data_IF_425453983101
#
_entry.id   IF_425453983101
#
_cell.length_a   1.000
_cell.length_b   1.000
_cell.length_c   1.000
_cell.angle_alpha   90.00
_cell.angle_beta   90.00
_cell.angle_gamma   90.00
#
_symmetry.space_group_name_H-M   'P 1'
#
loop_
_entity.id
_entity.type
_entity.pdbx_description
1 polymer ?
#
# COMPACT_ATOMS: atom_id res chain seq x y z
N UNK A 1 -10.95 2.29 -38.94
CA UNK A 1 -9.96 2.62 -37.93
C UNK A 1 -9.31 3.60 -38.51
N UNK A 2 -9.20 4.90 -38.03
CA UNK A 2 -8.17 6.00 -38.04
C UNK A 2 -7.28 6.13 -38.09
N UNK A 3 -5.99 6.20 -39.11
CA UNK A 3 -4.66 6.24 -39.58
C UNK A 3 -4.15 6.28 -38.35
N UNK A 4 -4.86 7.42 -37.70
CA UNK A 4 -4.01 8.66 -36.60
C UNK A 4 -4.49 7.24 -34.97
N UNK A 5 -5.59 7.37 -35.40
CA UNK A 5 -5.95 6.24 -34.08
C UNK A 5 -4.94 4.97 -33.69
N UNK A 6 -4.48 3.84 -34.86
CA UNK A 6 -3.39 3.01 -34.84
C UNK A 6 -2.31 3.71 -34.68
N UNK A 7 -1.77 4.84 -34.77
CA UNK A 7 -0.76 5.44 -34.56
C UNK A 7 -0.19 5.93 -33.36
N UNK A 8 -1.45 6.56 -32.64
CA UNK A 8 -1.51 6.83 -31.39
C UNK A 8 -1.71 5.77 -29.97
N UNK A 9 -1.89 4.83 -30.46
CA UNK A 9 -2.02 3.21 -29.85
C UNK A 9 -1.08 2.67 -29.51
N UNK A 10 0.11 2.63 -31.01
CA UNK A 10 1.24 2.14 -31.12
C UNK A 10 2.08 3.03 -29.84
N UNK A 11 2.04 4.07 -30.39
CA UNK A 11 3.01 4.95 -29.50
C UNK A 11 2.54 4.85 -27.77
N UNK A 12 1.41 4.94 -27.73
CA UNK A 12 0.85 4.52 -26.38
C UNK A 12 1.35 3.30 -25.44
N UNK A 13 1.64 2.03 -26.50
CA UNK A 13 1.83 1.27 -26.22
C UNK A 13 3.56 0.92 -25.43
N UNK A 14 4.38 1.66 -26.85
CA UNK A 14 5.73 1.92 -26.68
C UNK A 14 5.93 2.69 -25.29
N UNK A 15 5.50 3.52 -24.79
CA UNK A 15 5.53 4.53 -23.87
C UNK A 15 4.65 3.68 -22.54
N UNK A 16 3.82 2.78 -22.58
CA UNK A 16 3.39 2.12 -21.11
C UNK A 16 2.48 2.90 -20.99
N UNK A 17 2.00 4.02 -22.09
CA UNK A 17 0.41 5.16 -21.59
C UNK A 17 -0.59 4.21 -21.78
N UNK A 18 -1.19 3.00 -20.89
CA UNK A 18 -2.39 2.63 -20.93
C UNK A 18 -3.22 2.75 -20.77
N UNK A 19 -3.42 3.81 -20.11
CA UNK A 19 -4.65 4.74 -19.66
C UNK A 19 -5.03 5.41 -20.97
N UNK A 20 -4.08 6.51 -20.97
CA UNK A 20 -3.98 7.23 -22.30
C UNK A 20 -4.53 6.61 -23.62
N UNK A 21 -3.82 5.13 -24.04
CA UNK A 21 -4.13 4.43 -24.75
C UNK A 21 -6.13 4.45 -25.10
N UNK A 22 -6.56 4.16 -23.74
CA UNK A 22 -8.23 4.14 -23.90
C UNK A 22 -8.75 5.40 -23.79
N UNK A 23 -8.32 6.25 -22.96
CA UNK A 23 -9.08 7.33 -22.94
C UNK A 23 -8.86 8.77 -23.57
N UNK A 24 -8.00 8.86 -24.83
CA UNK A 24 -7.13 9.72 -25.16
C UNK A 24 -8.77 10.43 -26.28
N UNK A 25 -9.28 8.93 -27.19
CA UNK A 25 -10.59 9.65 -28.01
C UNK A 25 -11.81 10.64 -27.14
N UNK A 26 -11.84 10.32 -26.57
CA UNK A 26 -12.88 10.95 -25.32
C UNK A 26 -12.50 11.98 -24.96
N UNK A 27 -11.36 12.60 -24.21
CA UNK A 27 -10.80 13.50 -23.95
C UNK A 27 -10.43 14.64 -25.25
N UNK A 28 -10.40 13.78 -26.23
CA UNK A 28 -9.87 14.97 -27.18
C UNK A 28 -11.22 15.14 -27.90
N UNK A 29 -12.34 14.80 -27.82
CA UNK A 29 -13.67 14.88 -28.03
C UNK A 29 -14.15 16.01 -27.46
N UNK A 30 -14.03 16.11 -25.57
CA UNK A 30 -14.31 17.11 -24.85
C UNK A 30 -13.45 18.51 -25.32
N UNK A 31 -12.06 18.14 -25.11
CA UNK A 31 -11.47 19.27 -26.11
C UNK A 31 -11.58 20.44 -27.40
N UNK A 32 -12.28 19.19 -28.44
CA UNK A 32 -13.18 20.09 -29.41
C UNK A 32 -14.42 20.35 -29.46
N UNK A 33 -14.82 20.00 -28.41
CA UNK A 33 -16.15 20.66 -27.86
C UNK A 33 -16.28 22.49 -27.45
N UNK A 34 -14.77 22.95 -27.28
CA UNK A 34 -14.50 24.34 -26.56
C UNK A 34 -14.64 24.32 -24.71
N UNK A 35 -14.42 22.95 -24.33
CA UNK A 35 -14.38 23.38 -22.81
C UNK A 35 -13.31 23.36 -22.34
N UNK A 36 -12.15 23.20 -22.93
CA UNK A 36 -11.18 23.00 -22.99
C UNK A 36 -9.67 23.28 -23.52
N UNK A 37 -8.72 24.20 -22.97
CA UNK A 37 -7.17 24.54 -24.11
C UNK A 37 -6.80 23.23 -24.28
N UNK A 38 -6.08 23.84 -25.48
CA UNK A 38 -4.66 21.88 -25.87
C UNK A 38 -3.93 21.90 -24.36
N UNK A 39 -3.93 22.92 -23.60
CA UNK A 39 -2.63 22.10 -22.30
C UNK A 39 -3.62 21.75 -21.38
N UNK A 40 -4.94 22.29 -21.08
CA UNK A 40 -5.91 21.01 -20.42
C UNK A 40 -5.85 19.63 -20.49
N UNK A 41 -6.38 19.74 -21.95
CA UNK A 41 -6.44 18.47 -22.48
C UNK A 41 -5.09 17.49 -22.56
N UNK A 42 -4.26 18.27 -22.71
CA UNK A 42 -2.89 17.39 -22.29
C UNK A 42 -2.85 16.96 -20.82
N UNK A 43 -3.07 18.29 -19.48
CA UNK A 43 -2.67 17.91 -18.29
C UNK A 43 -3.62 16.63 -18.13
N UNK A 44 -5.26 16.59 -18.59
CA UNK A 44 -6.12 15.30 -18.03
C UNK A 44 -5.49 14.34 -18.62
N UNK A 45 -5.20 14.03 -19.59
CA UNK A 45 -4.63 13.05 -20.43
C UNK A 45 -3.74 12.38 -19.31
N UNK A 46 -2.46 13.35 -19.03
CA UNK A 46 -0.88 12.83 -17.94
C UNK A 46 -1.42 12.57 -16.65
N UNK A 47 -2.70 13.64 -16.02
CA UNK A 47 -3.11 12.91 -14.46
C UNK A 47 -4.20 11.79 -14.36
N UNK A 48 -4.74 11.21 -15.68
CA UNK A 48 -5.47 9.97 -15.93
C UNK A 48 -4.41 8.76 -16.16
N UNK A 49 -3.74 9.03 -16.29
CA UNK A 49 -2.79 7.68 -16.83
C UNK A 49 -1.61 8.02 -14.97
N UNK A 50 -1.33 8.70 -14.79
CA UNK A 50 -0.39 8.76 -13.37
C UNK A 50 -1.14 8.34 -12.52
N UNK A 51 -2.97 8.55 -12.20
CA UNK A 51 -3.83 8.26 -11.28
C UNK A 51 -4.05 6.60 -11.60
N UNK A 52 -3.99 6.11 -12.99
CA UNK A 52 -4.17 4.83 -13.07
C UNK A 52 -2.85 4.33 -12.82
N UNK A 53 -1.51 4.63 -12.88
CA UNK A 53 -0.38 4.57 -12.18
C UNK A 53 -0.21 3.93 -11.19
N UNK A 54 -1.15 5.11 -10.06
CA UNK A 54 -0.56 5.06 -8.92
C UNK A 54 -1.38 3.56 -8.49
N UNK A 55 -3.33 3.59 -8.98
CA UNK A 55 -3.81 2.77 -8.62
C UNK A 55 -3.29 1.36 -8.76
N UNK A 56 -2.91 1.01 -9.98
CA UNK A 56 -2.32 -0.32 -10.48
C UNK A 56 -0.77 -0.52 -9.31
N UNK A 57 -0.10 0.45 -8.84
CA UNK A 57 0.97 -0.13 -7.86
C UNK A 57 0.01 0.05 -6.95
N UNK A 58 -0.50 0.44 -5.98
CA UNK A 58 -1.36 0.07 -4.70
C UNK A 58 -2.21 -1.03 -4.59
N UNK A 59 -2.76 -1.68 -5.81
CA UNK A 59 -3.30 -2.82 -5.58
C UNK A 59 -1.93 -3.28 -5.73
N UNK A 60 -1.41 -3.62 -6.72
CA UNK A 60 -0.27 -4.88 -6.61
C UNK A 60 0.50 -4.96 -4.46
N UNK A 61 0.62 -3.58 -4.54
CA UNK A 61 1.48 -3.57 -3.01
C UNK A 61 0.19 -4.17 -1.93
N UNK A 62 -0.87 -3.81 -1.68
CA UNK A 62 -1.96 -4.22 -1.39
C UNK A 62 -2.00 -5.81 -1.22
N UNK A 63 -1.72 -6.70 -2.39
CA UNK A 63 -2.27 -8.10 -2.45
C UNK A 63 -0.59 -8.51 -2.30
N UNK A 64 -0.24 -8.18 -2.21
CA UNK A 64 1.57 -8.48 -1.99
C UNK A 64 1.80 -8.02 -0.03
N UNK A 65 0.69 -7.30 0.08
CA UNK A 65 1.19 -6.78 1.78
C UNK A 65 0.43 -7.59 2.83
N UNK A 66 -0.43 -8.81 2.24
CA UNK A 66 -0.98 -9.96 2.95
C UNK A 66 -1.40 -9.23 4.23
N UNK A 67 -2.34 -8.45 3.90
CA UNK A 67 -3.11 -7.70 4.83
C UNK A 67 -4.38 -8.71 5.05
N UNK A 68 -4.80 -9.08 6.69
CA UNK A 68 -5.91 -10.21 7.09
C UNK A 68 -6.93 -9.74 6.92
N UNK A 69 -6.90 -8.14 6.96
CA UNK A 69 -8.87 -7.50 6.16
C UNK A 69 -7.71 -5.99 5.82
N UNK A 70 -8.76 -5.37 5.48
CA UNK A 70 -8.93 -4.00 5.57
C UNK A 70 -9.49 -3.31 6.28
N UNK A 71 -8.30 -2.87 7.19
CA UNK A 71 -8.97 -1.47 8.20
C UNK A 71 -8.49 -0.05 7.83
N UNK A 72 -9.25 0.56 8.27
CA UNK A 72 -9.06 1.86 8.00
C UNK A 72 -8.91 2.99 9.63
N UNK A 73 -7.81 3.49 9.26
CA UNK A 73 -7.67 4.67 10.69
C UNK A 73 -9.29 4.99 11.39
N UNK A 74 -10.34 5.77 10.21
CA UNK A 74 -11.09 6.61 10.45
C UNK A 74 -12.10 5.22 10.51
N UNK A 75 -12.06 4.06 11.13
CA UNK A 75 -12.76 3.02 11.79
C UNK A 75 -12.37 2.72 12.64
N UNK A 76 -11.63 3.34 13.45
CA UNK A 76 -11.42 3.00 14.89
C UNK A 76 -12.23 3.39 15.71
N UNK A 77 -12.67 3.08 16.55
CA UNK A 77 -13.66 3.96 18.13
C UNK A 77 -13.06 4.25 19.12
N UNK A 78 -12.54 5.68 18.97
CA UNK A 78 -11.75 6.04 20.47
C UNK A 78 -12.38 6.30 21.75
N UNK A 79 -13.67 6.03 21.20
CA UNK A 79 -14.83 5.99 22.43
C UNK A 79 -14.66 4.53 22.79
N UNK A 80 -14.35 3.59 22.39
CA UNK A 80 -13.97 2.31 23.27
C UNK A 80 -12.85 2.01 23.79
N UNK A 81 -11.64 2.58 23.14
CA UNK A 81 -10.48 2.35 23.28
C UNK A 81 -9.54 3.53 23.93
N UNK A 82 -10.31 3.23 25.16
CA UNK A 82 -9.36 4.14 26.54
C UNK A 82 -7.89 4.51 26.68
N UNK A 83 -6.87 3.60 25.54
CA UNK A 83 -5.71 3.59 25.26
C UNK A 83 -5.11 4.07 24.60
N UNK A 84 -5.17 5.04 23.69
CA UNK A 84 -4.26 5.37 22.30
C UNK A 84 -5.02 6.75 22.07
N UNK A 85 -4.30 7.62 22.96
CA UNK A 85 -4.05 9.40 23.09
C UNK A 85 -4.39 9.95 20.90
N UNK A 86 -5.46 10.48 20.67
CA UNK A 86 -5.61 10.65 19.37
C UNK A 86 -4.90 11.28 18.76
N UNK A 87 -4.12 11.85 19.49
CA UNK A 87 -2.43 13.02 19.09
C UNK A 87 -1.60 12.05 18.23
N UNK A 88 -0.82 11.21 18.92
CA UNK A 88 -0.32 10.55 18.62
C UNK A 88 -0.53 9.64 17.77
N UNK A 89 -2.22 9.04 17.34
CA UNK A 89 -2.47 8.08 16.33
C UNK A 89 -2.66 9.02 14.84
N UNK A 90 -2.88 10.80 15.23
CA UNK A 90 -2.53 11.09 13.88
C UNK A 90 -1.02 11.45 13.43
N UNK A 91 -0.14 11.39 14.46
CA UNK A 91 1.26 11.45 13.97
C UNK A 91 1.54 10.49 13.57
N UNK A 92 1.54 9.07 13.59
CA UNK A 92 1.53 7.53 13.28
C UNK A 92 0.81 7.80 12.05
N UNK A 93 -0.34 8.23 11.76
CA UNK A 93 -1.06 8.25 10.67
C UNK A 93 -0.30 9.16 9.28
N UNK A 94 0.74 9.81 9.58
CA UNK A 94 1.68 10.86 8.69
C UNK A 94 2.69 9.78 8.45
N UNK A 95 2.72 8.42 8.74
CA UNK A 95 3.65 8.05 8.58
C UNK A 95 5.54 8.02 8.41
N UNK A 96 5.34 9.18 9.10
CA UNK A 96 6.71 9.53 9.34
C UNK A 96 8.02 9.01 9.86
N UNK A 97 7.52 8.03 10.86
CA UNK A 97 8.08 7.02 11.79
C UNK A 97 9.23 5.83 10.42
N UNK A 98 8.28 5.86 9.83
CA UNK A 98 8.85 4.41 8.26
C UNK A 98 10.04 5.27 8.00
N UNK A 99 10.32 6.72 7.67
CA UNK A 99 11.12 7.05 7.00
C UNK A 99 12.49 7.21 7.92
N UNK A 100 12.06 7.49 9.67
CA UNK A 100 12.89 7.59 10.52
C UNK A 100 13.54 6.00 10.99
N UNK A 101 13.16 4.87 9.97
CA UNK A 101 12.74 3.15 10.56
C UNK A 101 13.25 3.30 12.12
N UNK A 102 12.12 4.18 12.42
CA UNK A 102 11.15 3.54 14.07
C UNK A 102 10.56 2.59 14.53
N UNK A 103 10.66 2.00 15.40
CA UNK A 103 9.70 0.92 15.66
C UNK A 103 8.41 1.41 16.69
N UNK A 104 7.00 0.81 16.40
CA UNK A 104 6.14 0.78 17.00
C UNK A 104 5.97 -0.57 17.58
N UNK A 105 5.32 0.26 19.19
CA UNK A 105 4.70 -1.23 19.74
C UNK A 105 3.38 -0.87 20.56
N UNK A 106 2.77 -1.42 19.95
CA UNK A 106 1.27 -1.45 20.58
C UNK A 106 0.78 -2.23 22.22
N UNK A 107 0.72 -1.73 23.07
CA UNK A 107 1.13 -2.54 24.23
C UNK A 107 -0.53 -1.98 25.10
N UNK A 108 -0.96 -2.78 25.87
CA UNK A 108 -2.43 -2.62 26.47
C UNK A 108 -2.87 -4.09 26.43
N UNK A 109 -4.23 -4.05 27.74
CA UNK A 109 -4.77 -5.47 27.40
C UNK A 109 -5.49 -5.92 26.13
N UNK A 110 -6.07 -7.43 26.12
CA UNK A 110 -6.44 -7.85 24.46
C UNK A 110 -7.55 -7.15 24.23
N UNK A 111 -8.13 -6.82 23.34
CA UNK A 111 -9.52 -6.37 23.09
C UNK A 111 -9.89 -4.93 22.87
N UNK A 112 -8.57 -4.42 22.94
CA UNK A 112 -8.47 -2.91 22.72
C UNK A 112 -7.98 -2.24 21.17
N UNK A 113 -8.27 -3.21 20.12
CA UNK A 113 -8.01 -2.66 19.37
C UNK A 113 -6.87 -2.69 18.41
N UNK A 114 -5.78 -2.89 19.43
CA UNK A 114 -4.13 -2.85 18.60
C UNK A 114 -4.12 -3.72 17.52
N UNK A 115 -4.46 -4.86 16.63
CA UNK A 115 -4.38 -5.46 15.34
C UNK A 115 -4.99 -4.55 14.90
N UNK A 116 -6.24 -4.06 15.11
CA UNK A 116 -7.02 -3.02 14.18
C UNK A 116 -5.90 -1.57 13.32
N UNK A 117 -5.43 -1.45 14.36
CA UNK A 117 -4.68 0.11 14.45
C UNK A 117 -3.29 -0.48 13.88
N UNK A 118 -2.92 -1.62 13.67
CA UNK A 118 -1.36 -2.39 12.90
C UNK A 118 -2.10 -2.77 11.52
N UNK A 119 -3.19 -2.94 11.62
CA UNK A 119 -3.69 -3.48 9.78
C UNK A 119 -3.91 -1.83 9.57
N UNK A 120 -4.83 -1.30 9.99
CA UNK A 120 -4.90 0.28 9.39
C UNK A 120 -3.77 1.04 9.15
N UNK A 121 -2.42 1.25 9.89
CA UNK A 121 -1.44 1.98 9.36
C UNK A 121 -0.71 1.09 8.40
N UNK A 122 -0.71 -0.16 8.32
CA UNK A 122 -0.28 -0.98 7.21
C UNK A 122 -0.85 -0.97 5.74
N UNK A 123 -2.32 -0.65 6.04
CA UNK A 123 -3.52 0.10 4.81
C UNK A 123 -2.68 1.37 4.70
N UNK A 124 -2.89 1.96 5.47
CA UNK A 124 -2.10 3.31 5.21
C UNK A 124 -0.97 3.69 4.28
N UNK A 125 -0.40 2.68 5.03
CA UNK A 125 1.29 2.74 4.28
C UNK A 125 1.15 2.28 2.99
N UNK A 126 0.55 1.18 2.69
CA UNK A 126 0.39 0.73 1.29
C UNK A 126 -0.35 2.24 0.32
N UNK A 127 -1.46 2.39 1.01
CA UNK A 127 -1.97 3.75 -0.21
C UNK A 127 -1.05 5.14 -0.32
N UNK A 128 -0.16 5.37 0.58
CA UNK A 128 1.24 5.64 0.55
C UNK A 128 1.91 5.02 -0.79
N UNK A 129 1.63 4.10 -1.10
CA UNK A 129 3.08 3.65 -1.70
C UNK A 129 4.18 2.94 -1.09
N UNK A 130 4.05 2.69 0.07
CA UNK A 130 5.19 2.03 0.97
C UNK A 130 4.86 0.58 0.61
N UNK A 131 5.88 -0.12 0.25
CA UNK A 131 6.17 -1.19 0.49
C UNK A 131 5.69 -1.63 2.15
N UNK A 132 4.61 -2.80 2.09
CA UNK A 132 4.08 -3.00 3.55
C UNK A 132 4.19 -4.76 3.40
N UNK A 133 4.95 -5.17 4.78
CA UNK A 133 4.34 -6.86 5.11
C UNK A 133 3.21 -7.02 6.34
N UNK A 134 2.58 -7.75 6.36
CA UNK A 134 1.95 -7.92 7.87
C UNK A 134 2.10 -9.64 7.38
N UNK A 135 2.23 -10.16 8.89
CA UNK A 135 3.03 -11.70 9.19
C UNK A 135 2.35 -11.64 10.46
N UNK A 136 1.81 -13.04 11.21
CA UNK A 136 1.57 -13.27 12.29
C UNK A 136 3.40 -13.40 12.99
N UNK A 137 3.36 -13.46 14.28
CA UNK A 137 4.76 -13.84 15.03
C UNK A 137 5.11 -15.38 14.93
N UNK A 138 3.33 -16.25 15.22
CA UNK A 138 3.60 -17.50 14.84
C UNK A 138 4.36 -18.01 12.94
N UNK A 139 3.54 -17.27 12.50
CA UNK A 139 3.81 -17.47 10.85
C UNK A 139 5.18 -17.15 10.38
N UNK A 140 5.83 -16.10 11.25
CA UNK A 140 6.95 -15.42 10.48
C UNK A 140 8.24 -16.89 11.39
N UNK A 141 7.81 -17.07 12.19
CA UNK A 141 8.85 -18.31 13.06
C UNK A 141 8.62 -19.53 12.16
N UNK A 142 7.55 -20.27 12.35
CA UNK A 142 7.46 -20.87 10.90
C UNK A 142 7.86 -21.07 9.85
N UNK A 143 7.91 -20.25 8.85
CA UNK A 143 8.56 -19.50 7.65
C UNK A 143 10.10 -19.80 7.81
N UNK A 144 10.52 -18.80 8.97
CA UNK A 144 12.07 -18.62 9.38
C UNK A 144 12.59 -19.86 9.92
N UNK A 145 11.92 -20.95 10.69
CA UNK A 145 12.43 -22.24 10.31
C UNK A 145 12.47 -22.59 9.59
N UNK A 146 11.69 -23.48 8.82
CA UNK A 146 11.57 -24.04 7.32
C UNK A 146 12.39 -23.48 6.34
N UNK A 147 12.32 -22.25 6.24
CA UNK A 147 13.52 -21.50 5.28
C UNK A 147 15.05 -21.93 5.85
N UNK A 148 15.38 -21.90 7.36
CA UNK A 148 16.28 -22.28 7.80
C UNK A 148 16.66 -23.83 7.50
N UNK A 149 15.79 -25.06 7.62
CA UNK A 149 16.06 -26.14 7.29
C UNK A 149 16.42 -26.57 5.89
N UNK A 150 15.61 -25.67 4.73
CA UNK A 150 15.79 -25.80 3.41
C UNK A 150 16.98 -25.13 3.23
N UNK A 151 17.98 -24.27 3.52
CA UNK A 151 19.46 -23.74 3.48
C UNK A 151 18.91 -22.11 2.95
N UNK A 152 17.31 -21.44 2.78
CA UNK A 152 16.86 -20.78 2.19
C UNK A 152 17.16 -19.66 2.94
N UNK A 153 17.40 -19.74 4.17
CA UNK A 153 16.88 -18.36 5.19
C UNK A 153 17.46 -16.98 4.56
N UNK A 154 18.34 -16.79 4.16
CA UNK A 154 18.91 -15.58 3.44
C UNK A 154 18.15 -15.10 2.88
N UNK A 155 17.83 -15.90 1.60
CA UNK A 155 17.02 -15.47 0.70
C UNK A 155 15.48 -14.62 1.42
N UNK A 156 14.70 -15.46 2.40
CA UNK A 156 13.97 -15.48 2.93
C UNK A 156 13.98 -14.08 3.63
N UNK A 157 14.48 -14.04 4.50
CA UNK A 157 15.23 -12.76 5.30
C UNK A 157 14.82 -11.69 4.74
N UNK A 158 15.93 -11.44 3.78
CA UNK A 158 15.99 -10.48 3.02
C UNK A 158 14.64 -9.97 2.11
N UNK A 159 13.97 -10.89 1.54
CA UNK A 159 12.47 -10.78 0.95
C UNK A 159 11.67 -10.31 1.89
N UNK A 160 11.66 -11.10 2.38
CA UNK A 160 9.73 -10.70 3.83
C UNK A 160 10.59 -9.72 5.02
N UNK A 161 11.81 -9.94 5.67
CA UNK A 161 11.90 -8.69 6.60
C UNK A 161 12.35 -7.75 6.63
N UNK A 162 13.21 -7.50 5.40
CA UNK A 162 14.49 -6.40 4.60
C UNK A 162 13.93 -5.71 4.05
N UNK A 163 13.33 -6.34 2.92
CA UNK A 163 12.86 -5.55 1.49
C UNK A 163 11.42 -4.65 1.79
N UNK A 164 10.61 -4.57 2.85
CA UNK A 164 9.10 -4.19 3.10
C UNK A 164 10.05 -3.05 4.04
N UNK A 165 9.37 -1.62 3.84
CA UNK A 165 9.88 -0.41 4.27
C UNK A 165 8.96 -0.90 5.21
N UNK A 166 7.98 -1.18 5.85
CA UNK A 166 6.54 -1.64 6.58
C UNK A 166 6.84 -3.00 7.05
N UNK A 167 7.20 -3.89 8.22
CA UNK A 167 6.71 -4.54 8.29
C UNK A 167 6.00 -4.65 9.76
N UNK A 168 4.90 -5.42 9.81
CA UNK A 168 4.11 -5.25 10.87
C UNK A 168 3.81 -7.43 11.44
N UNK A 169 4.25 -7.22 12.47
CA UNK A 169 4.29 -7.90 13.48
C UNK A 169 2.81 -8.34 14.17
N UNK A 170 2.01 -8.80 14.08
CA UNK A 170 0.76 -9.05 14.85
C UNK A 170 1.11 -10.49 15.98
N UNK A 171 0.24 -10.52 17.11
CA UNK A 171 0.36 -11.26 18.12
C UNK A 171 1.56 -12.02 18.77
N UNK A 172 2.51 -10.97 18.93
CA UNK A 172 3.99 -11.46 19.52
C UNK A 172 3.66 -11.74 20.90
N UNK A 173 2.54 -11.04 21.32
CA UNK A 173 2.37 -12.11 23.09
C UNK A 173 1.86 -13.49 22.95
N UNK A 174 1.52 -13.98 22.63
CA UNK A 174 1.30 -15.14 22.26
C UNK A 174 2.59 -16.11 22.14
N UNK A 175 3.57 -15.88 21.45
CA UNK A 175 4.89 -16.79 21.54
C UNK A 175 5.66 -17.48 22.78
N UNK A 176 5.97 -18.15 22.73
CA UNK A 176 7.01 -18.75 24.19
C UNK A 176 7.99 -17.96 24.49
N UNK A 177 8.40 -17.23 24.27
CA UNK A 177 9.39 -16.31 24.66
C UNK A 177 10.04 -16.50 26.39
N UNK A 178 8.79 -16.19 27.03
CA UNK A 178 8.54 -16.28 27.94
C UNK A 178 8.19 -17.43 29.43
N UNK A 179 8.25 -18.81 28.24
CA UNK A 179 8.35 -20.42 29.36
C UNK A 179 9.56 -20.64 29.57
#
# INVERSE_FOLDING_TARGET
MNLQHARLTELCKGLKLERVGVDWPHLAQQAASGEDSFADFLEKLLAAETDARSERSRQALLKTAALPAVKTLEQYDFAFATGVPRAQLQELAALSFVGRAENIVFLGPSGVGKSHLAIALAYRAVMAGIKTRFVTAADLMLQLTAAHRQERLKEYFSRVVMAPGLLVIDEIGYLPFWS
#
